data_IF_349295266290
#
_entry.id   IF_349295266290
#
_cell.length_a   1.000
_cell.length_b   1.000
_cell.length_c   1.000
_cell.angle_alpha   90.00
_cell.angle_beta   90.00
_cell.angle_gamma   90.00
#
_symmetry.space_group_name_H-M   'P 1'
#
loop_
_entity.id
_entity.type
_entity.pdbx_description
1 polymer ?
#
# COMPACT_ATOMS: atom_id res chain seq x y z
N UNK A 1 44.59 -1.79 -5.64
CA UNK A 1 43.49 -2.25 -4.54
C UNK A 1 43.42 -3.52 -4.59
N UNK A 2 42.72 -3.80 -3.26
CA UNK A 2 42.76 -5.34 -3.18
C UNK A 2 41.42 -5.66 -3.72
N UNK A 3 41.05 -6.63 -4.22
CA UNK A 3 39.88 -7.15 -4.93
C UNK A 3 39.08 -7.40 -3.63
N UNK A 4 38.90 -7.97 -2.63
CA UNK A 4 38.32 -7.44 -1.26
C UNK A 4 37.43 -6.15 -1.22
N UNK A 5 37.98 -5.32 -1.32
CA UNK A 5 37.34 -3.90 -0.95
C UNK A 5 36.55 -3.38 -1.95
N UNK A 6 37.30 -3.60 -3.73
CA UNK A 6 36.35 -3.96 -4.73
C UNK A 6 34.67 -4.34 -4.51
N UNK A 7 34.35 -5.34 -3.96
CA UNK A 7 33.49 -6.32 -3.70
C UNK A 7 32.60 -5.50 -2.31
N UNK A 8 32.95 -5.25 -1.60
CA UNK A 8 32.89 -4.83 -0.32
C UNK A 8 31.76 -2.78 -0.45
N UNK A 9 32.62 -2.66 -1.42
CA UNK A 9 31.97 -1.51 -1.69
C UNK A 9 31.15 -1.22 -2.92
N UNK A 10 31.01 -2.50 -4.16
CA UNK A 10 30.06 -2.94 -5.01
C UNK A 10 29.09 -3.39 -3.88
N UNK A 11 29.03 -3.88 -3.07
CA UNK A 11 27.76 -4.03 -1.81
C UNK A 11 27.03 -3.08 -1.27
N UNK A 12 27.77 -2.29 -1.15
CA UNK A 12 27.99 -0.80 0.13
C UNK A 12 27.05 -0.17 -1.18
N UNK A 13 26.98 -0.06 -1.87
CA UNK A 13 26.35 0.92 -3.12
C UNK A 13 25.58 0.17 -3.64
N UNK A 14 24.63 -1.04 -3.89
CA UNK A 14 23.51 -1.77 -3.98
C UNK A 14 22.90 -1.51 -2.76
N UNK A 15 23.07 -2.01 -1.76
CA UNK A 15 22.46 -1.90 -0.56
C UNK A 15 21.67 -0.46 -0.70
N UNK A 16 22.38 0.61 -0.55
CA UNK A 16 22.31 2.06 -0.56
C UNK A 16 21.07 2.60 -1.54
N UNK A 17 21.63 2.19 -2.66
CA UNK A 17 20.58 2.52 -3.78
C UNK A 17 18.88 1.54 -3.75
N UNK A 18 19.35 0.07 -3.53
CA UNK A 18 18.20 -0.36 -2.73
C UNK A 18 17.11 0.27 -1.95
N UNK A 19 17.74 0.67 -0.71
CA UNK A 19 17.14 1.16 0.29
C UNK A 19 16.30 2.66 -0.04
N UNK A 20 17.37 2.99 -1.05
CA UNK A 20 16.94 4.54 -1.35
C UNK A 20 15.57 4.89 -1.96
N UNK A 21 15.43 3.30 -2.80
CA UNK A 21 14.53 2.93 -3.85
C UNK A 21 13.00 2.87 -3.17
N UNK A 22 13.17 1.94 -2.18
CA UNK A 22 12.18 1.21 -1.08
C UNK A 22 11.56 2.37 -0.44
N UNK A 23 12.33 3.55 0.28
CA UNK A 23 11.63 4.50 0.67
C UNK A 23 11.06 5.55 0.10
N UNK A 24 11.94 6.08 -1.45
CA UNK A 24 11.04 6.29 -2.53
C UNK A 24 9.71 5.77 -2.67
N UNK A 25 9.78 4.89 -3.06
CA UNK A 25 9.09 4.07 -3.43
C UNK A 25 7.14 3.83 -2.79
N UNK A 26 7.85 3.58 -1.31
CA UNK A 26 6.62 4.03 -0.41
C UNK A 26 6.46 5.34 -0.44
N UNK A 27 6.77 5.84 -0.52
CA UNK A 27 6.45 7.35 -0.58
C UNK A 27 5.76 7.96 -1.98
N UNK A 28 6.21 7.81 -3.02
CA UNK A 28 5.59 8.08 -4.30
C UNK A 28 4.74 7.33 -4.71
N UNK A 29 4.38 6.10 -4.71
CA UNK A 29 3.46 4.95 -5.21
C UNK A 29 2.63 4.91 -3.87
N UNK A 30 3.20 3.80 -3.40
CA UNK A 30 2.46 3.69 -2.23
C UNK A 30 1.28 4.59 -1.48
N UNK A 31 2.07 5.57 -0.92
CA UNK A 31 1.37 6.10 0.20
C UNK A 31 -0.29 7.09 -1.13
N UNK A 32 0.48 7.70 -1.83
CA UNK A 32 -0.56 8.49 -2.86
C UNK A 32 -1.64 7.08 -3.21
N UNK A 33 -1.39 5.91 -3.50
CA UNK A 33 -2.11 4.73 -3.37
C UNK A 33 -3.33 4.46 -2.68
N UNK A 34 -2.79 4.50 -1.48
CA UNK A 34 -3.79 4.28 0.16
C UNK A 34 -4.50 5.44 0.54
N UNK A 35 -4.13 6.89 -0.60
CA UNK A 35 -4.81 8.34 -0.19
C UNK A 35 -5.87 8.04 -0.67
N UNK A 36 -5.61 7.31 -2.29
CA UNK A 36 -6.89 7.62 -3.41
C UNK A 36 -7.71 6.56 -3.13
N UNK A 37 -7.12 5.31 -2.87
CA UNK A 37 -8.10 4.40 -2.63
C UNK A 37 -8.98 4.58 -0.99
N UNK A 38 -8.60 5.70 -0.41
CA UNK A 38 -9.52 5.88 0.92
C UNK A 38 -9.97 6.53 0.35
N UNK A 39 -10.02 7.56 -0.21
CA UNK A 39 -11.19 8.59 -1.04
C UNK A 39 -12.40 7.83 -1.81
N UNK A 40 -11.92 7.04 -2.70
CA UNK A 40 -12.64 5.77 -3.29
C UNK A 40 -13.51 4.80 -2.41
N UNK A 41 -13.27 4.83 -1.92
CA UNK A 41 -13.91 4.02 0.06
C UNK A 41 -15.00 5.00 -0.04
N UNK A 42 -14.30 6.00 0.11
CA UNK A 42 -15.97 7.21 0.79
C UNK A 42 -16.74 7.30 -0.12
N UNK A 43 -16.42 8.00 -1.75
CA UNK A 43 -17.19 7.79 -2.48
C UNK A 43 -17.70 6.73 -3.31
N UNK A 44 -17.54 5.83 -2.88
CA UNK A 44 -18.14 3.96 -3.38
C UNK A 44 -19.74 4.03 -2.82
N UNK A 45 -20.40 3.50 -3.83
CA UNK A 45 -21.95 2.75 -3.58
C UNK A 45 -22.01 2.16 -2.45
N UNK A 46 -22.95 1.63 -1.81
CA UNK A 46 -22.94 0.67 -1.13
C UNK A 46 -23.04 -0.57 -1.67
N UNK A 47 -23.22 -0.97 -3.01
CA UNK A 47 -23.50 -2.22 -3.59
C UNK A 47 -21.63 -2.56 -4.24
N UNK A 48 -20.78 -1.10 -4.66
CA UNK A 48 -19.64 -1.80 -5.24
C UNK A 48 -18.83 -1.74 -3.95
N UNK A 49 -18.73 -1.14 -2.82
CA UNK A 49 -17.72 -1.29 -1.60
C UNK A 49 -18.27 -2.87 -1.25
N UNK A 50 -19.55 -3.16 -1.09
CA UNK A 50 -19.71 -4.92 -0.89
C UNK A 50 -19.07 -5.90 -1.58
N UNK A 51 -19.08 -5.34 -2.94
CA UNK A 51 -18.02 -6.40 -3.81
C UNK A 51 -17.09 -5.96 -3.79
N UNK A 52 -16.27 -5.04 -3.51
CA UNK A 52 -14.89 -4.95 -3.59
C UNK A 52 -14.31 -5.72 -2.39
N UNK A 53 -14.86 -5.32 -1.29
CA UNK A 53 -14.87 -5.53 0.19
C UNK A 53 -15.27 -7.34 -0.20
N UNK A 54 -15.27 -8.19 -0.72
CA UNK A 54 -15.58 -9.76 -1.02
C UNK A 54 -14.18 -9.91 -1.96
N UNK A 55 -13.66 -8.96 -2.59
CA UNK A 55 -12.64 -8.80 -3.40
C UNK A 55 -11.27 -9.24 -2.32
N UNK A 56 -11.45 -8.49 -0.99
CA UNK A 56 -10.05 -8.61 -0.02
C UNK A 56 -9.04 -7.37 -0.49
N UNK A 57 -9.02 -7.09 -1.63
CA UNK A 57 -7.57 -6.60 -2.05
C UNK A 57 -7.77 -5.04 -1.51
N UNK A 58 -6.87 -4.60 -0.45
CA UNK A 58 -6.65 -2.97 -0.05
C UNK A 58 -5.02 -2.66 -0.25
N UNK A 59 -4.92 -1.60 -0.22
CA UNK A 59 -3.49 -1.06 -0.43
C UNK A 59 -3.20 -0.60 0.72
N UNK A 60 -3.77 -0.75 2.24
CA UNK A 60 -3.82 -0.94 3.16
C UNK A 60 -5.03 -1.01 4.70
N UNK A 61 -4.09 -1.40 5.58
CA UNK A 61 -5.08 -2.18 6.70
C UNK A 61 -6.03 -1.15 7.03
N UNK A 62 -5.29 0.10 6.96
CA UNK A 62 -6.57 1.09 7.21
C UNK A 62 -8.07 1.38 6.46
N UNK A 63 -7.60 1.07 4.89
CA UNK A 63 -8.50 1.31 3.97
C UNK A 63 -9.60 -0.12 3.89
N UNK A 64 -8.84 -1.29 4.39
CA UNK A 64 -9.85 -2.56 4.70
C UNK A 64 -10.70 -2.08 5.63
N UNK A 65 -10.17 -1.59 6.82
CA UNK A 65 -10.63 -1.23 7.86
C UNK A 65 -12.37 -0.24 7.34
N UNK A 66 -11.80 0.40 6.94
CA UNK A 66 -12.86 2.07 6.44
C UNK A 66 -13.55 1.57 5.57
N UNK A 67 -13.33 0.45 4.24
CA UNK A 67 -14.32 -0.29 3.98
C UNK A 67 -15.40 -1.47 4.41
N UNK A 68 -14.93 -2.24 5.55
CA UNK A 68 -15.46 -2.86 6.61
C UNK A 68 -16.20 -1.77 7.46
N UNK A 69 -15.89 -0.96 7.79
CA UNK A 69 -16.79 0.00 8.74
C UNK A 69 -18.27 0.53 7.41
N UNK A 70 -18.03 1.20 6.55
CA UNK A 70 -18.20 1.23 5.67
C UNK A 70 -19.92 0.43 4.79
N UNK A 71 -19.53 -0.99 4.65
CA UNK A 71 -20.39 -2.39 4.38
C UNK A 71 -20.94 -2.79 5.93
N UNK A 72 -20.67 -2.50 7.20
CA UNK A 72 -21.62 -2.55 8.37
C UNK A 72 -23.03 -1.79 8.37
N UNK A 73 -22.06 -0.42 8.15
CA UNK A 73 -23.12 1.14 7.76
C UNK A 73 -24.03 0.67 6.95
N UNK A 74 -24.21 0.13 5.73
CA UNK A 74 -24.83 -0.36 4.76
C UNK A 74 -25.63 -1.39 4.80
N UNK A 75 -25.25 -1.88 5.61
CA UNK A 75 -26.04 -3.76 6.03
C UNK A 75 -25.33 -3.93 6.95
N UNK A 76 -25.98 -3.34 7.78
CA UNK A 76 -26.15 -3.92 9.83
C UNK A 76 -26.81 -4.80 9.56
N UNK A 77 -27.53 -5.46 8.77
CA UNK A 77 -28.40 -7.12 9.62
C UNK A 77 -27.67 -8.30 8.96
N UNK A 78 -26.36 -7.73 8.46
CA UNK A 78 -25.44 -8.91 7.91
C UNK A 78 -24.60 -9.43 8.81
#
# INVERSE_FOLDING_TARGET
MDPIFIIGIAFLVLASSIGAYVVYHKEVVMKPLVLQESAEIEAASCDDIKKKHELGQYWALSNYRQAAAKVASCFPDQ
#
